data_IF_352611938911
#
_entry.id   IF_352611938911
#
_cell.length_a   1.000
_cell.length_b   1.000
_cell.length_c   1.000
_cell.angle_alpha   90.00
_cell.angle_beta   90.00
_cell.angle_gamma   90.00
#
_symmetry.space_group_name_H-M   'P 1'
#
loop_
_entity.id
_entity.type
_entity.pdbx_description
1 polymer ?
#
# COMPACT_ATOMS: atom_id res chain seq x y z
N UNK A 1 -19.04 -5.89 -0.68
CA UNK A 1 -18.44 -5.25 -1.18
C UNK A 1 -17.50 -5.31 -1.29
N UNK A 2 -16.46 -5.73 -1.87
CA UNK A 2 -14.85 -5.86 -1.84
C UNK A 2 -14.09 -4.18 -2.40
N UNK A 3 -14.05 -3.53 -1.04
CA UNK A 3 -13.42 -2.28 -1.08
C UNK A 3 -11.93 -2.70 -1.39
N UNK A 4 -11.58 -1.65 -2.43
CA UNK A 4 -10.08 -1.51 -3.25
C UNK A 4 -8.98 -0.22 -2.66
N UNK A 5 -8.07 -0.21 -2.48
CA UNK A 5 -7.20 0.56 -2.48
C UNK A 5 -6.19 0.69 -3.53
N UNK A 6 -6.31 1.80 -4.45
CA UNK A 6 -5.08 2.15 -5.19
C UNK A 6 -3.72 2.13 -4.38
N UNK A 7 -2.86 1.24 -4.83
CA UNK A 7 -1.22 1.04 -3.93
C UNK A 7 -0.33 1.92 -5.20
N UNK A 8 0.52 3.01 -4.90
CA UNK A 8 1.41 2.71 -5.46
C UNK A 8 2.68 3.10 -5.05
N UNK A 9 4.19 2.08 -5.46
CA UNK A 9 4.97 2.41 -5.19
C UNK A 9 6.50 2.47 -5.68
N UNK A 10 6.86 4.17 -5.28
CA UNK A 10 7.58 4.73 -6.11
C UNK A 10 9.07 4.75 -5.30
N UNK A 11 10.39 4.19 -6.07
CA UNK A 11 11.14 4.42 -5.63
C UNK A 11 12.14 5.49 -6.62
N UNK A 12 13.12 5.92 -6.48
CA UNK A 12 14.39 6.59 -6.75
C UNK A 12 14.36 6.24 -8.54
N UNK A 13 14.52 4.75 -9.06
CA UNK A 13 14.42 4.76 -9.87
C UNK A 13 13.19 4.30 -10.49
N UNK A 14 12.62 4.35 -10.64
CA UNK A 14 11.02 4.59 -10.88
C UNK A 14 9.59 3.94 -10.25
N UNK A 15 8.52 4.09 -10.65
CA UNK A 15 7.21 2.97 -10.25
C UNK A 15 7.58 1.51 -9.86
N UNK A 16 7.95 0.99 -9.26
CA UNK A 16 7.82 -0.42 -8.97
C UNK A 16 6.49 -1.29 -8.90
N UNK A 17 5.37 -0.92 -8.53
CA UNK A 17 4.11 -1.39 -8.24
C UNK A 17 2.80 -0.41 -8.70
N UNK A 18 2.27 -0.23 -9.56
CA UNK A 18 0.88 -0.01 -9.44
C UNK A 18 -0.69 -0.75 -9.54
N UNK A 19 -1.06 -1.12 -8.62
CA UNK A 19 -2.61 -1.81 -8.17
C UNK A 19 -3.31 -1.73 -7.21
N UNK A 20 -4.50 -2.20 -7.56
CA UNK A 20 -5.60 -2.37 -6.64
C UNK A 20 -5.31 -3.71 -5.61
N UNK A 21 -5.49 -3.08 -4.24
CA UNK A 21 -5.21 -4.05 -3.05
C UNK A 21 -6.90 -3.95 -1.96
N UNK A 22 -6.32 -4.88 -1.18
CA UNK A 22 -7.55 -5.14 0.12
C UNK A 22 -6.92 -4.82 1.33
N UNK A 23 -5.21 -4.85 1.16
CA UNK A 23 -4.69 -4.57 2.25
C UNK A 23 -3.39 -3.97 1.59
N UNK A 24 -2.93 -3.19 3.12
CA UNK A 24 -1.45 -3.08 3.00
C UNK A 24 -0.68 -3.03 4.52
N UNK A 25 0.28 -3.71 4.74
CA UNK A 25 0.88 -4.26 6.13
C UNK A 25 2.28 -3.77 5.89
N UNK A 26 2.90 -3.21 6.15
CA UNK A 26 4.42 -2.24 6.20
C UNK A 26 4.73 -1.99 7.38
N UNK A 27 6.21 -1.80 7.76
CA UNK A 27 7.13 -1.46 9.04
C UNK A 27 7.04 0.24 8.35
N UNK A 28 6.46 0.77 9.55
CA UNK A 28 6.71 2.19 9.77
C UNK A 28 7.51 2.64 10.80
N UNK A 29 7.64 3.54 10.98
CA UNK A 29 8.69 4.47 12.64
C UNK A 29 8.37 4.26 13.87
N UNK A 30 7.34 3.87 13.69
CA UNK A 30 6.74 3.44 15.48
C UNK A 30 6.35 1.83 15.49
N UNK A 31 6.42 1.22 14.68
CA UNK A 31 6.12 -0.55 14.28
C UNK A 31 5.42 -0.54 13.07
N UNK A 32 4.85 -1.76 13.01
CA UNK A 32 4.06 -2.19 11.71
C UNK A 32 2.85 -1.49 11.57
N UNK A 33 2.52 -0.60 10.29
CA UNK A 33 1.39 -0.52 10.29
C UNK A 33 -0.01 -1.31 8.89
N UNK A 34 -1.13 -0.90 9.18
CA UNK A 34 -1.91 -2.00 8.54
C UNK A 34 -2.54 -0.69 7.73
N UNK A 35 -2.97 -0.61 6.35
CA UNK A 35 -4.20 0.20 5.60
C UNK A 35 -5.10 -0.29 5.59
N UNK A 36 -5.97 -0.20 5.49
CA UNK A 36 -7.71 -0.76 4.59
C UNK A 36 -8.25 0.15 4.28
N UNK A 37 -8.68 -0.18 2.79
CA UNK A 37 -10.18 0.59 1.94
C UNK A 37 -11.06 0.94 2.59
N UNK A 38 -11.51 2.12 2.84
CA UNK A 38 -12.97 2.64 3.88
C UNK A 38 -13.08 3.97 2.95
#
# INVERSE_FOLDING_TARGET
MAEYLQLEIVTPQGEILSRRVEEVVAPGTIGEFGALPG
#
